data_IF_078043816926
#
_entry.id   IF_078043816926
#
_cell.length_a   1.000
_cell.length_b   1.000
_cell.length_c   1.000
_cell.angle_alpha   90.00
_cell.angle_beta   90.00
_cell.angle_gamma   90.00
#
_symmetry.space_group_name_H-M   'P 1'
#
loop_
_entity.id
_entity.type
_entity.pdbx_description
1 polymer ?
#
# COMPACT_ATOMS: atom_id res chain seq x y z
N UNK A 1 15.43 -10.45 -9.86
CA UNK A 1 14.93 -10.02 -8.02
C UNK A 1 13.57 -10.48 -8.50
N UNK A 2 13.03 -9.36 -8.28
CA UNK A 2 11.64 -8.72 -8.22
C UNK A 2 10.46 -9.99 -9.07
N UNK A 3 11.03 -10.47 -10.02
CA UNK A 3 9.76 -11.37 -10.67
C UNK A 3 9.96 -12.12 -9.82
N UNK A 4 11.28 -12.78 -8.94
CA UNK A 4 11.20 -13.65 -8.00
C UNK A 4 10.46 -13.57 -6.93
N UNK A 5 9.98 -12.93 -5.99
CA UNK A 5 9.17 -12.33 -5.29
C UNK A 5 7.84 -12.13 -5.87
N UNK A 6 7.68 -11.21 -7.05
CA UNK A 6 6.39 -11.48 -8.13
C UNK A 6 5.18 -12.95 -8.05
N UNK A 7 6.31 -13.87 -8.27
CA UNK A 7 6.26 -15.55 -8.46
C UNK A 7 5.77 -16.13 -6.85
N UNK A 8 6.97 -15.54 -5.95
CA UNK A 8 6.27 -16.05 -4.63
C UNK A 8 4.91 -15.78 -4.13
N UNK A 9 4.42 -14.52 -4.30
CA UNK A 9 3.11 -13.55 -4.14
C UNK A 9 2.69 -14.48 -4.76
N UNK A 10 2.52 -14.82 -5.88
CA UNK A 10 1.84 -15.22 -7.11
C UNK A 10 1.05 -16.97 -6.31
N UNK A 11 2.01 -17.55 -6.27
CA UNK A 11 2.26 -18.84 -5.32
C UNK A 11 1.79 -18.80 -4.03
N UNK A 12 1.51 -17.88 -3.29
CA UNK A 12 1.45 -18.21 -1.76
C UNK A 12 -0.13 -17.20 -2.07
N UNK A 13 -0.34 -16.31 -2.88
CA UNK A 13 -1.96 -16.10 -3.63
C UNK A 13 -2.81 -17.52 -4.02
N UNK A 14 -1.84 -18.20 -4.94
CA UNK A 14 -2.88 -19.36 -5.35
C UNK A 14 -3.29 -20.17 -4.11
N UNK A 15 -1.88 -20.76 -3.62
CA UNK A 15 -2.15 -21.33 -2.22
C UNK A 15 -3.56 -21.91 -1.31
N UNK A 16 -3.59 -19.83 -1.03
CA UNK A 16 -4.67 -19.97 -0.41
C UNK A 16 -5.99 -19.49 -0.57
N UNK A 17 -6.24 -19.66 -2.02
CA UNK A 17 -7.53 -19.33 -2.32
C UNK A 17 -8.70 -20.48 -2.41
N UNK A 18 -8.06 -21.46 -2.23
CA UNK A 18 -9.00 -22.47 -1.86
C UNK A 18 -9.45 -22.22 -0.17
N UNK A 19 -8.47 -21.95 0.43
CA UNK A 19 -8.81 -21.79 2.01
C UNK A 19 -10.00 -20.64 1.85
N UNK A 20 -10.14 -19.55 0.77
CA UNK A 20 -10.56 -18.66 1.01
C UNK A 20 -11.70 -18.65 0.27
N UNK A 21 -12.29 -19.79 -0.68
CA UNK A 21 -13.74 -19.88 -1.39
C UNK A 21 -13.77 -20.67 0.14
N UNK A 22 -13.48 -21.34 0.39
CA UNK A 22 -14.43 -22.30 1.78
C UNK A 22 -14.82 -21.53 2.79
N UNK A 23 -13.78 -20.33 2.74
CA UNK A 23 -14.43 -19.56 3.95
C UNK A 23 -15.64 -18.48 3.33
N UNK A 24 -15.54 -18.24 2.00
CA UNK A 24 -16.33 -17.71 1.07
C UNK A 24 -17.91 -18.25 1.18
N UNK A 25 -17.89 -19.69 0.83
CA UNK A 25 -19.16 -20.42 0.68
C UNK A 25 -20.00 -20.93 2.05
N UNK A 26 -19.36 -20.46 2.87
CA UNK A 26 -19.96 -21.30 4.38
C UNK A 26 -21.40 -20.36 4.36
N UNK A 27 -22.37 -20.93 4.83
CA UNK A 27 -23.88 -20.74 4.74
C UNK A 27 -24.11 -19.52 5.81
N UNK A 28 -25.02 -18.68 5.60
CA UNK A 28 -24.95 -16.73 6.01
C UNK A 28 -25.61 -16.67 7.14
N UNK A 29 -26.01 -18.31 7.98
CA UNK A 29 -27.67 -18.17 8.70
C UNK A 29 -27.20 -17.39 9.70
N UNK A 30 -25.99 -17.40 10.49
CA UNK A 30 -26.22 -16.54 11.85
C UNK A 30 -24.97 -15.48 12.34
N UNK A 31 -24.27 -14.98 11.04
CA UNK A 31 -22.85 -14.40 11.40
C UNK A 31 -23.81 -12.91 11.29
N UNK A 32 -22.84 -12.18 12.22
CA UNK A 32 -23.17 -10.90 12.91
C UNK A 32 -22.33 -10.35 11.18
N UNK A 33 -22.75 -8.89 11.48
CA UNK A 33 -23.03 -7.65 10.35
C UNK A 33 -21.13 -7.59 10.47
N UNK A 34 -20.63 -7.12 11.89
CA UNK A 34 -19.24 -7.37 11.77
C UNK A 34 -18.53 -8.02 11.28
N UNK A 35 -19.19 -9.50 11.45
CA UNK A 35 -18.38 -11.18 11.00
C UNK A 35 -18.02 -10.78 9.17
N UNK A 36 -19.12 -10.29 8.81
CA UNK A 36 -19.09 -10.09 7.15
C UNK A 36 -18.43 -9.07 6.88
N UNK A 37 -18.14 -7.52 7.70
CA UNK A 37 -17.59 -6.38 7.45
C UNK A 37 -15.70 -7.25 7.45
N UNK A 38 -15.54 -7.68 8.36
CA UNK A 38 -14.31 -8.26 8.72
C UNK A 38 -13.63 -9.25 7.44
N UNK A 39 -14.75 -9.92 6.62
CA UNK A 39 -14.43 -11.25 5.81
C UNK A 39 -14.34 -9.97 4.56
N UNK A 40 -14.78 -9.41 4.18
CA UNK A 40 -14.98 -8.88 2.96
C UNK A 40 -13.73 -7.65 3.04
N UNK A 41 -12.81 -7.20 4.42
CA UNK A 41 -11.86 -6.17 4.22
C UNK A 41 -10.49 -7.10 4.56
N UNK A 42 -10.76 -8.18 4.56
CA UNK A 42 -9.23 -9.59 4.48
C UNK A 42 -9.59 -9.50 3.05
N UNK A 43 -10.54 -9.89 2.70
CA UNK A 43 -10.54 -10.58 1.28
C UNK A 43 -9.92 -9.29 -0.11
N UNK A 44 -10.35 -8.14 0.62
CA UNK A 44 -10.15 -6.81 -0.45
C UNK A 44 -8.73 -6.67 -0.18
N UNK A 45 -7.82 -6.54 1.15
CA UNK A 45 -6.51 -6.35 1.45
C UNK A 45 -5.49 -7.54 0.72
N UNK A 46 -6.48 -8.51 0.80
CA UNK A 46 -5.58 -9.59 -0.33
C UNK A 46 -5.34 -9.53 -1.80
N UNK A 47 -6.52 -9.53 -2.17
CA UNK A 47 -6.78 -8.35 -3.78
C UNK A 47 -5.79 -7.48 -3.81
N UNK A 48 -5.32 -6.63 -3.27
CA UNK A 48 -4.74 -5.60 -3.34
C UNK A 48 -3.24 -5.80 -3.27
N UNK A 49 -2.77 -6.98 -2.47
CA UNK A 49 -2.03 -6.83 -2.45
C UNK A 49 -1.53 -7.86 -3.93
N UNK A 50 -2.05 -8.89 -4.54
CA UNK A 50 -2.15 -9.55 -5.58
C UNK A 50 -1.82 -8.57 -6.64
N UNK A 51 -2.59 -7.45 -7.06
CA UNK A 51 -2.95 -6.17 -7.64
C UNK A 51 -1.28 -5.63 -7.62
N UNK A 52 -1.44 -4.83 -6.52
CA UNK A 52 0.66 -4.68 -6.41
C UNK A 52 1.56 -5.72 -7.08
N UNK A 53 1.64 -6.93 -6.74
CA UNK A 53 2.44 -7.74 -7.41
C UNK A 53 2.42 -7.65 -8.88
N UNK A 54 0.97 -8.40 -9.39
CA UNK A 54 1.33 -7.71 -10.63
C UNK A 54 1.41 -6.68 -11.04
N UNK A 55 1.13 -5.24 -10.95
CA UNK A 55 1.23 -3.88 -11.20
C UNK A 55 3.19 -4.14 -11.51
N UNK A 56 3.31 -4.56 -10.56
CA UNK A 56 5.13 -5.00 -10.21
C UNK A 56 5.60 -5.47 -10.89
N UNK A 57 5.14 -6.45 -11.82
CA UNK A 57 5.60 -7.24 -12.87
C UNK A 57 5.50 -6.84 -14.00
N UNK A 58 4.55 -5.84 -14.28
CA UNK A 58 4.02 -5.75 -15.73
C UNK A 58 5.50 -4.22 -15.93
N UNK A 59 5.18 -3.60 -14.56
CA UNK A 59 6.89 -2.17 -14.68
C UNK A 59 7.79 -2.94 -15.01
N UNK A 60 8.53 -4.09 -14.25
CA UNK A 60 9.54 -4.96 -14.89
C UNK A 60 9.44 -5.36 -15.91
N UNK A 61 8.14 -5.69 -16.79
CA UNK A 61 8.62 -6.43 -17.30
C UNK A 61 8.19 -5.30 -19.18
N UNK A 62 7.98 -3.92 -18.80
CA UNK A 62 7.53 -3.27 -19.84
C UNK A 62 8.92 -2.49 -19.89
N UNK A 63 10.06 -2.85 -20.67
CA UNK A 63 11.16 -2.24 -21.31
C UNK A 63 10.98 -1.29 -22.43
N UNK A 64 9.91 -0.86 -22.87
CA UNK A 64 9.06 -0.48 -23.81
C UNK A 64 7.97 0.99 -23.83
N UNK A 65 8.21 2.15 -23.43
CA UNK A 65 7.02 3.12 -24.32
C UNK A 65 5.88 3.21 -23.33
N UNK A 66 5.45 2.81 -22.32
CA UNK A 66 4.04 2.82 -21.41
C UNK A 66 4.67 3.77 -21.03
N UNK A 67 2.67 4.67 -21.04
CA UNK A 67 2.99 5.92 -20.00
C UNK A 67 2.92 5.88 -18.45
N UNK A 68 3.99 5.72 -17.75
CA UNK A 68 4.83 5.48 -17.03
C UNK A 68 3.64 6.05 -15.56
N UNK A 69 3.31 7.41 -16.32
CA UNK A 69 2.66 8.50 -15.66
C UNK A 69 1.05 7.52 -14.85
N UNK A 70 0.73 6.83 -15.68
CA UNK A 70 -0.32 5.94 -15.26
C UNK A 70 -0.13 4.98 -14.52
N UNK A 71 0.71 3.97 -14.91
CA UNK A 71 1.41 3.09 -14.67
C UNK A 71 1.80 3.52 -13.13
N UNK A 72 2.65 4.36 -12.32
CA UNK A 72 2.89 5.09 -11.12
C UNK A 72 1.37 5.52 -10.30
N UNK A 73 0.70 6.30 -10.80
CA UNK A 73 -0.60 6.54 -10.12
C UNK A 73 -1.18 5.37 -10.02
N UNK A 74 -1.85 4.22 -10.69
CA UNK A 74 -2.40 3.33 -10.22
C UNK A 74 -1.53 1.94 -9.25
N UNK A 75 0.12 2.50 -8.90
CA UNK A 75 0.74 2.09 -8.07
C UNK A 75 0.68 3.12 -6.38
N UNK A 76 0.54 3.82 -6.55
CA UNK A 76 0.15 4.78 -5.37
C UNK A 76 -1.09 4.57 -5.26
N UNK A 77 -2.14 4.35 -5.92
CA UNK A 77 -3.29 4.31 -5.31
C UNK A 77 -3.23 2.54 -4.50
N UNK A 78 -3.02 2.18 -5.23
CA UNK A 78 -3.28 0.25 -5.08
C UNK A 78 -2.05 0.22 -3.57
N UNK A 79 -1.26 1.06 -3.26
CA UNK A 79 -0.33 0.95 -1.84
C UNK A 79 -1.13 1.60 -1.20
N UNK A 80 -1.43 2.79 -0.83
CA UNK A 80 -2.32 3.75 -0.25
C UNK A 80 -3.29 2.92 0.21
N UNK A 81 -3.99 1.89 -1.01
CA UNK A 81 -5.23 1.45 -0.20
C UNK A 81 -5.06 -0.25 0.49
N UNK A 82 -3.48 -0.49 -0.16
CA UNK A 82 -3.74 -1.86 0.98
C UNK A 82 -3.26 -1.96 2.03
N UNK A 83 -2.41 -0.16 2.66
CA UNK A 83 -2.23 0.22 3.97
C UNK A 83 -3.33 0.44 4.61
N UNK A 84 -4.33 0.99 3.98
CA UNK A 84 -5.64 1.42 4.37
C UNK A 84 -6.05 0.04 5.24
N UNK A 85 -6.39 -1.11 4.11
CA UNK A 85 -6.70 -2.31 4.55
C UNK A 85 -6.26 -3.04 5.60
N UNK A 86 -4.74 -2.65 5.84
CA UNK A 86 -4.20 -3.81 6.61
C UNK A 86 -4.26 -3.14 8.22
N UNK A 87 -4.62 -1.26 7.89
CA UNK A 87 -4.67 -0.31 9.41
C UNK A 87 -5.72 -1.12 9.90
N UNK A 88 -7.00 -1.42 9.37
CA UNK A 88 -8.44 -1.50 9.23
C UNK A 88 -8.28 -3.25 10.06
N UNK A 89 -7.60 -4.11 9.38
CA UNK A 89 -7.39 -5.29 10.31
C UNK A 89 -6.52 -5.49 11.36
N UNK A 90 -5.52 -4.47 11.87
CA UNK A 90 -5.17 -4.11 12.51
C UNK A 90 -5.97 -3.57 14.04
N UNK A 91 -6.71 -2.65 13.39
CA UNK A 91 -7.63 -2.39 14.27
C UNK A 91 -8.80 -3.08 14.31
N UNK A 92 -9.52 -4.12 13.84
CA UNK A 92 -10.37 -5.21 14.04
C UNK A 92 -9.57 -5.74 15.44
N UNK A 93 -8.51 -6.04 15.12
CA UNK A 93 -8.02 -6.87 16.42
C UNK A 93 -7.52 -6.25 17.59
N UNK A 94 -7.37 -5.07 17.48
CA UNK A 94 -7.06 -4.34 18.89
C UNK A 94 -8.22 -4.13 19.24
N UNK A 95 -9.48 -3.87 18.39
CA UNK A 95 -10.64 -3.11 19.59
C UNK A 95 -11.56 -4.77 19.75
N UNK A 96 -10.60 -5.48 19.53
CA UNK A 96 -11.69 -6.97 20.79
C UNK A 96 -10.81 -6.99 21.74
N UNK A 97 -9.44 -6.78 21.58
CA UNK A 97 -8.79 -6.93 23.04
C UNK A 97 -9.51 -5.48 23.72
N UNK A 98 -9.30 -4.47 23.16
CA UNK A 98 -9.73 -3.24 23.89
C UNK A 98 -11.38 -3.47 24.52
N UNK A 99 -12.26 -4.37 24.13
CA UNK A 99 -13.32 -4.18 24.23
C UNK A 99 -14.32 -2.62 23.73
N UNK A 100 -13.90 -2.22 22.63
CA UNK A 100 -14.45 -1.17 21.60
C UNK A 100 -14.24 -0.05 22.60
N UNK A 101 -13.30 0.44 23.19
CA UNK A 101 -13.53 1.70 23.67
C UNK A 101 -13.95 2.99 22.69
N UNK A 102 -15.00 3.46 22.90
CA UNK A 102 -15.25 4.67 21.95
C UNK A 102 -14.59 5.60 21.95
N UNK A 103 -13.65 5.84 22.44
CA UNK A 103 -12.69 7.32 21.68
C UNK A 103 -11.47 6.91 21.31
N UNK A 104 -10.82 5.44 21.72
CA UNK A 104 -9.76 5.03 20.70
C UNK A 104 -10.46 4.98 19.38
N UNK A 105 -11.60 4.22 19.30
CA UNK A 105 -12.61 3.87 17.99
C UNK A 105 -12.57 5.20 17.32
N UNK A 106 -12.86 6.49 17.77
CA UNK A 106 -12.97 7.61 17.22
C UNK A 106 -11.73 8.33 17.12
N UNK A 107 -10.59 8.23 17.59
CA UNK A 107 -9.31 8.58 17.15
C UNK A 107 -8.63 7.89 15.83
N UNK A 108 -8.97 6.34 16.36
CA UNK A 108 -8.39 5.99 14.63
C UNK A 108 -9.00 5.87 13.82
N UNK A 109 -10.91 6.30 13.67
CA UNK A 109 -11.23 6.49 13.14
C UNK A 109 -10.93 7.78 11.53
N UNK A 110 -10.72 8.60 12.62
CA UNK A 110 -10.36 9.71 12.15
C UNK A 110 -8.82 9.90 11.50
N UNK A 111 -7.78 9.25 12.28
CA UNK A 111 -6.59 9.27 11.50
C UNK A 111 -6.68 8.31 10.37
N UNK A 112 -7.34 7.04 10.62
CA UNK A 112 -7.60 6.57 9.22
C UNK A 112 -8.63 7.51 7.78
N UNK A 113 -9.52 8.10 8.08
CA UNK A 113 -10.22 9.04 7.33
C UNK A 113 -9.74 10.27 6.73
N UNK A 114 -8.12 10.74 7.37
CA UNK A 114 -7.08 11.60 7.65
C UNK A 114 -6.11 10.86 6.65
N UNK A 115 -5.75 10.17 6.60
CA UNK A 115 -4.91 8.93 6.09
C UNK A 115 -5.41 9.07 4.35
N UNK A 116 -6.99 9.10 4.39
CA UNK A 116 -7.54 8.00 3.27
C UNK A 116 -7.67 9.74 2.29
N UNK A 117 -7.67 10.89 2.84
CA UNK A 117 -8.22 11.97 2.01
C UNK A 117 -7.06 12.70 1.89
N UNK A 118 -5.56 12.38 2.57
CA UNK A 118 -4.21 12.81 2.16
C UNK A 118 -3.86 11.82 1.28
N UNK A 119 -4.40 10.63 1.10
CA UNK A 119 -4.27 9.51 -0.25
C UNK A 119 -4.86 10.22 -1.17
N UNK A 120 -5.78 10.49 -1.33
CA UNK A 120 -6.04 11.13 -2.32
C UNK A 120 -6.30 12.65 -2.85
N UNK A 121 -5.71 13.20 -1.98
CA UNK A 121 -5.01 14.91 -2.59
C UNK A 121 -3.92 14.28 -3.36
N UNK A 122 -3.34 13.45 -2.20
CA UNK A 122 -2.03 13.11 -2.82
C UNK A 122 -1.86 13.20 -4.65
N UNK A 123 -2.76 12.12 -5.03
CA UNK A 123 -3.27 12.17 -6.33
C UNK A 123 -3.23 13.19 -6.96
N UNK A 124 -3.52 14.53 -6.41
CA UNK A 124 -4.17 15.13 -7.42
C UNK A 124 -2.96 16.70 -7.55
N UNK A 125 -2.27 16.74 -6.40
CA UNK A 125 -1.36 17.61 -6.16
C UNK A 125 0.11 17.38 -5.66
N UNK A 126 0.16 15.80 -6.17
CA UNK A 126 1.83 15.77 -6.54
C UNK A 126 2.36 15.89 -5.24
N UNK A 127 3.09 14.89 -4.37
CA UNK A 127 4.63 14.73 -3.95
C UNK A 127 4.87 15.35 -2.35
N UNK A 128 3.71 16.52 -2.20
CA UNK A 128 4.25 17.18 -0.77
C UNK A 128 3.76 17.14 0.14
N UNK A 129 2.73 15.47 -0.06
CA UNK A 129 2.10 14.84 1.33
C UNK A 129 2.91 13.55 1.42
N UNK A 130 3.71 12.92 1.04
CA UNK A 130 4.32 11.78 1.41
C UNK A 130 5.05 12.06 2.99
N UNK A 131 5.91 13.30 2.74
CA UNK A 131 6.66 14.05 4.39
C UNK A 131 4.99 13.79 5.76
N UNK A 132 3.79 13.99 5.51
CA UNK A 132 2.93 13.92 6.00
C UNK A 132 2.65 12.66 6.32
N UNK A 133 2.17 11.71 5.59
CA UNK A 133 2.11 10.37 5.87
C UNK A 133 2.96 9.87 6.92
N UNK A 134 5.05 9.78 6.71
CA UNK A 134 5.35 9.96 7.75
C UNK A 134 5.21 10.25 8.80
N UNK A 135 4.80 11.54 9.30
CA UNK A 135 4.56 11.98 10.71
C UNK A 135 3.54 11.37 10.89
N UNK A 136 2.34 11.00 9.96
CA UNK A 136 1.06 10.16 11.24
C UNK A 136 1.38 8.87 11.30
N UNK A 137 2.76 8.12 10.71
CA UNK A 137 3.05 6.56 11.13
C UNK A 137 3.53 6.65 12.40
N UNK A 138 3.79 8.32 13.09
CA UNK A 138 4.65 8.18 14.45
C UNK A 138 3.51 7.58 15.75
N UNK A 139 2.01 8.00 15.39
CA UNK A 139 1.37 7.76 16.08
C UNK A 139 0.93 6.29 16.60
N UNK A 140 1.29 5.24 15.25
CA UNK A 140 1.52 3.78 15.10
C UNK A 140 2.13 3.46 15.86
N UNK A 141 3.45 4.12 15.66
CA UNK A 141 4.89 3.27 16.06
C UNK A 141 4.38 3.56 17.72
N UNK A 142 4.36 4.87 18.08
CA UNK A 142 4.12 5.26 19.29
C UNK A 142 3.14 3.94 19.59
N UNK A 143 2.31 4.32 19.72
CA UNK A 143 1.26 2.61 20.14
C UNK A 143 1.94 1.13 20.30
N UNK A 144 2.68 0.72 19.21
CA UNK A 144 3.27 -0.31 19.36
C UNK A 144 4.38 -0.21 20.08
N UNK A 145 4.77 1.07 20.62
CA UNK A 145 5.81 0.84 21.56
C UNK A 145 5.11 0.54 23.10
N UNK A 146 3.89 1.00 23.02
CA UNK A 146 3.03 0.98 24.41
C UNK A 146 2.39 -0.16 24.80
N UNK A 147 2.34 -1.29 23.94
CA UNK A 147 1.51 -2.74 24.06
C UNK A 147 2.59 -3.86 23.33
N UNK A 148 3.92 -3.86 24.35
CA UNK A 148 4.40 -5.19 23.83
C UNK A 148 3.81 -6.62 24.32
N UNK A 149 3.50 -6.65 23.10
CA UNK A 149 2.93 -8.22 22.93
C UNK A 149 3.38 -9.19 21.38
N UNK A 150 4.27 -9.91 22.20
CA UNK A 150 5.24 -10.54 20.92
C UNK A 150 4.49 -10.98 19.34
N UNK A 151 3.14 -11.23 19.73
CA UNK A 151 2.53 -12.08 18.81
C UNK A 151 2.13 -10.29 17.30
N UNK A 152 2.45 -9.50 18.26
CA UNK A 152 1.82 -7.93 17.31
C UNK A 152 3.30 -8.03 16.25
N UNK A 153 4.16 -8.00 17.11
CA UNK A 153 5.80 -7.67 16.14
C UNK A 153 5.51 -8.28 14.95
N UNK A 154 5.30 -9.56 14.58
CA UNK A 154 5.70 -10.25 13.41
C UNK A 154 4.67 -9.56 12.19
N UNK A 155 3.47 -9.26 12.28
CA UNK A 155 2.40 -8.74 11.69
C UNK A 155 3.00 -7.41 11.37
N UNK A 156 3.90 -6.66 12.17
CA UNK A 156 3.99 -5.39 12.04
C UNK A 156 5.23 -5.38 11.22
N UNK A 157 6.46 -6.13 11.44
CA UNK A 157 7.14 -6.43 10.91
C UNK A 157 7.23 -6.50 8.94
N UNK A 158 6.32 -7.20 8.81
CA UNK A 158 5.79 -7.91 7.06
C UNK A 158 5.24 -6.39 6.55
N UNK A 159 4.56 -5.46 7.15
CA UNK A 159 3.97 -4.07 6.67
C UNK A 159 4.93 -3.04 6.81
N UNK A 160 5.92 -3.05 7.92
CA UNK A 160 7.23 -2.08 8.03
C UNK A 160 8.18 -2.61 6.16
N UNK A 161 7.81 -4.17 5.89
CA UNK A 161 9.26 -4.31 5.33
C UNK A 161 8.41 -3.89 3.55
N UNK A 162 6.88 -4.19 3.47
CA UNK A 162 6.70 -3.76 2.45
C UNK A 162 6.52 -2.19 2.43
N UNK A 163 6.55 -1.41 3.35
CA UNK A 163 6.62 0.04 3.69
C UNK A 163 7.95 0.34 2.75
N UNK A 164 9.05 -0.06 3.40
CA UNK A 164 10.20 0.07 3.30
C UNK A 164 10.43 -0.05 1.95
N UNK A 165 10.04 -1.01 0.91
CA UNK A 165 10.36 -1.28 -0.44
C UNK A 165 9.85 -0.18 -1.07
N UNK A 166 8.24 0.52 -1.01
CA UNK A 166 7.90 1.75 -1.29
C UNK A 166 8.29 3.13 -1.07
N UNK A 167 8.94 3.33 -0.30
CA UNK A 167 10.10 4.23 -0.12
C UNK A 167 11.26 4.52 -0.97
N UNK A 168 12.24 2.93 -0.85
CA UNK A 168 13.13 2.74 -1.85
C UNK A 168 13.00 3.20 -3.27
N UNK A 169 11.47 2.45 -3.73
CA UNK A 169 10.94 2.32 -5.08
C UNK A 169 10.67 4.33 -5.82
N UNK A 170 10.45 4.44 -4.68
CA UNK A 170 10.09 6.31 -4.81
C UNK A 170 10.77 7.16 -4.80
N UNK A 171 12.07 6.31 -4.36
CA UNK A 171 13.53 7.46 -4.42
C UNK A 171 13.96 7.20 -5.53
N UNK A 172 13.78 5.79 -6.27
CA UNK A 172 15.09 5.53 -7.41
C UNK A 172 14.05 5.95 -8.53
N UNK A 173 12.63 5.88 -8.59
CA UNK A 173 11.54 7.12 -9.76
C UNK A 173 11.82 8.47 -9.97
N UNK A 174 12.81 8.98 -9.02
CA UNK A 174 12.98 10.72 -8.78
C UNK A 174 14.35 10.55 -9.47
N UNK A 175 15.35 9.46 -9.10
CA UNK A 175 16.78 9.72 -9.93
C UNK A 175 16.57 9.57 -11.42
N UNK A 176 15.66 8.49 -12.06
CA UNK A 176 15.19 7.68 -13.26
C UNK A 176 14.70 9.30 -13.93
N UNK A 177 14.24 10.11 -13.06
CA UNK A 177 13.23 11.06 -14.25
C UNK A 177 14.17 12.38 -14.46
N UNK A 178 15.19 12.78 -13.51
CA UNK A 178 16.12 13.78 -14.05
C UNK A 178 17.49 13.27 -14.33
N UNK A 179 17.61 11.37 -14.54
CA UNK A 179 18.54 11.28 -16.08
C UNK A 179 17.68 11.49 -17.32
N UNK A 180 16.67 11.37 -17.23
CA UNK A 180 16.03 11.34 -18.38
C UNK A 180 15.92 12.65 -18.95
N UNK A 181 15.69 13.46 -18.29
CA UNK A 181 15.75 15.07 -18.35
C UNK A 181 17.04 15.65 -18.52
N UNK A 182 17.94 14.90 -18.39
CA UNK A 182 19.30 15.03 -18.94
C UNK A 182 19.65 14.76 -20.01
N UNK A 183 19.36 13.29 -20.44
CA UNK A 183 19.70 13.16 -21.74
C UNK A 183 19.21 13.86 -23.16
N UNK A 184 17.94 14.49 -22.85
CA UNK A 184 16.88 14.99 -23.55
C UNK A 184 17.82 16.30 -23.78
N UNK A 185 18.84 17.30 -22.75
CA UNK A 185 19.23 18.69 -23.03
C UNK A 185 20.85 18.44 -23.69
N UNK A 186 21.18 17.48 -23.40
CA UNK A 186 22.78 17.47 -24.69
C UNK A 186 22.08 16.97 -25.91
N UNK A 187 21.24 16.30 -26.80
CA UNK A 187 21.07 16.10 -27.52
C UNK A 187 20.20 17.76 -28.62
N UNK A 188 19.74 18.60 -27.99
CA UNK A 188 20.08 19.96 -29.01
C UNK A 188 20.87 20.54 -29.30
N UNK A 189 20.88 20.92 -30.82
CA UNK A 189 22.14 21.13 -31.35
C UNK A 189 22.38 22.64 -30.91
N UNK A 190 23.76 23.33 -30.71
CA UNK A 190 23.58 24.51 -30.66
C UNK A 190 24.07 25.43 -31.84
N UNK A 191 22.24 25.21 -32.97
CA UNK A 191 22.38 25.74 -34.31
C UNK A 191 21.70 26.66 -34.28
N UNK A 192 22.15 28.12 -35.12
CA UNK A 192 21.47 28.99 -35.50
C UNK A 192 21.14 30.03 -34.73
N UNK A 193 21.96 31.04 -34.11
CA UNK A 193 21.65 32.47 -34.04
C UNK A 193 22.98 32.89 -34.40
N UNK A 194 22.78 32.95 -36.21
CA UNK A 194 23.58 33.87 -36.45
C UNK A 194 23.21 33.79 -38.08
N UNK A 195 22.31 34.76 -38.00
CA UNK A 195 21.94 36.04 -39.61
C UNK A 195 21.00 37.17 -38.59
#
# INVERSE_FOLDING_TARGET
MTLVFVGIGIYDYASSIAFDWTIMTRPKSQQSVQARAVKWVYIACRYLNLATCITFGVLNSSHGALHCTVLFKILNVTTVSGVVCATILLFIRVGVVWRWDKRITAVFTFACLTTVVLGLRSVIKGLIYCSLIVILEIPMVVFWFLDYNEYMNMYFTTVDVILLCDTAISFDGKISRKASYVHIRVDSPPDLAAT
#
